data_IF_363148094775
#
_entry.id   IF_363148094775
#
_cell.length_a   1.000
_cell.length_b   1.000
_cell.length_c   1.000
_cell.angle_alpha   90.00
_cell.angle_beta   90.00
_cell.angle_gamma   90.00
#
_symmetry.space_group_name_H-M   'P 1'
#
loop_
_entity.id
_entity.type
_entity.pdbx_description
1 polymer ?
#
# COMPACT_ATOMS: atom_id res chain seq x y z
N UNK A 1 -14.29 7.76 -24.81
CA UNK A 1 -15.11 7.67 -25.64
C UNK A 1 -16.45 8.74 -25.76
N UNK A 2 -16.38 9.33 -26.93
CA UNK A 2 -17.19 10.69 -27.19
C UNK A 2 -18.91 10.19 -27.11
N UNK A 3 -19.10 10.51 -26.27
CA UNK A 3 -21.18 10.63 -26.65
C UNK A 3 -21.55 11.48 -27.94
N UNK A 4 -22.11 10.69 -28.74
CA UNK A 4 -22.93 11.80 -29.36
C UNK A 4 -23.86 12.21 -29.18
N UNK A 5 -25.39 13.38 -28.78
CA UNK A 5 -26.02 13.67 -28.25
C UNK A 5 -25.99 15.12 -29.30
N UNK A 6 -28.12 15.74 -29.69
CA UNK A 6 -28.38 16.43 -30.09
C UNK A 6 -29.27 17.30 -29.46
N UNK A 7 -29.15 18.60 -29.45
CA UNK A 7 -29.72 19.65 -28.84
C UNK A 7 -30.15 20.58 -29.50
N UNK A 8 -31.14 21.36 -29.16
CA UNK A 8 -31.73 22.45 -29.68
C UNK A 8 -30.88 23.66 -29.46
N UNK A 9 -30.63 24.50 -30.52
CA UNK A 9 -29.61 25.64 -30.31
C UNK A 9 -30.75 26.57 -31.04
N UNK A 10 -30.81 27.46 -30.08
CA UNK A 10 -32.25 29.28 -30.72
C UNK A 10 -30.89 29.67 -31.78
N UNK A 11 -31.91 30.50 -32.38
CA UNK A 11 -31.18 31.21 -33.59
C UNK A 11 -32.09 32.33 -33.33
N UNK A 12 -31.01 33.65 -33.56
CA UNK A 12 -31.24 35.00 -33.21
C UNK A 12 -32.56 35.26 -33.98
N UNK A 13 -33.55 34.71 -35.03
CA UNK A 13 -34.76 34.71 -35.78
C UNK A 13 -35.49 34.04 -34.83
N UNK A 14 -35.48 33.66 -33.81
CA UNK A 14 -36.67 32.75 -33.22
C UNK A 14 -36.96 31.07 -33.04
N UNK A 15 -36.10 31.10 -34.32
CA UNK A 15 -36.02 29.55 -34.31
C UNK A 15 -35.11 28.56 -33.84
N UNK A 16 -35.11 27.60 -33.78
CA UNK A 16 -34.30 26.69 -33.00
C UNK A 16 -33.43 25.60 -34.14
N UNK A 17 -32.41 25.49 -34.08
CA UNK A 17 -31.66 23.86 -35.09
C UNK A 17 -31.29 22.53 -33.99
N UNK A 18 -31.37 21.66 -34.75
CA UNK A 18 -30.72 20.02 -33.94
C UNK A 18 -29.04 20.70 -34.06
N UNK A 19 -28.15 20.75 -32.98
CA UNK A 19 -26.56 20.40 -33.12
C UNK A 19 -25.91 18.83 -32.60
N UNK A 20 -25.55 18.71 -33.06
CA UNK A 20 -24.62 17.30 -32.59
C UNK A 20 -24.01 18.08 -31.78
N UNK A 21 -23.83 17.63 -30.30
CA UNK A 21 -22.80 17.77 -29.46
C UNK A 21 -22.43 16.37 -28.87
N UNK A 22 -20.67 16.72 -29.01
CA UNK A 22 -20.14 16.03 -28.74
C UNK A 22 -19.75 16.09 -27.23
N UNK A 23 -20.10 15.04 -26.17
CA UNK A 23 -19.66 14.91 -24.78
C UNK A 23 -18.86 14.35 -24.47
N UNK A 24 -17.73 14.70 -24.09
CA UNK A 24 -16.22 13.86 -23.71
C UNK A 24 -16.74 12.94 -22.02
N UNK A 25 -17.47 11.71 -22.25
CA UNK A 25 -17.62 11.10 -20.80
C UNK A 25 -16.58 10.91 -19.84
N UNK A 26 -15.84 11.22 -19.12
CA UNK A 26 -14.66 11.96 -18.44
C UNK A 26 -15.51 9.93 -17.45
N UNK A 27 -14.60 9.10 -17.46
CA UNK A 27 -14.86 8.05 -16.74
C UNK A 27 -14.16 8.28 -15.46
N UNK A 28 -14.71 8.38 -14.38
CA UNK A 28 -13.94 9.04 -13.32
C UNK A 28 -13.07 7.36 -13.25
N UNK A 29 -12.22 7.58 -13.57
CA UNK A 29 -11.24 5.92 -12.91
C UNK A 29 -10.98 6.09 -11.53
N UNK A 30 -11.24 5.26 -10.41
CA UNK A 30 -11.14 5.69 -9.34
C UNK A 30 -9.62 5.38 -9.41
N UNK A 31 -8.58 6.24 -8.61
CA UNK A 31 -7.13 6.30 -8.39
C UNK A 31 -7.24 4.57 -7.42
N UNK A 32 -6.44 3.59 -8.20
CA UNK A 32 -5.96 2.17 -7.40
C UNK A 32 -4.88 2.66 -6.42
N UNK A 33 -4.98 3.69 -5.54
CA UNK A 33 -3.88 3.52 -4.47
C UNK A 33 -3.48 2.14 -4.30
N UNK A 34 -2.35 2.31 -5.09
CA UNK A 34 -1.44 1.20 -4.93
C UNK A 34 -0.72 0.85 -3.45
N UNK A 35 -1.39 -0.46 -2.84
CA UNK A 35 -1.04 -0.61 -1.56
C UNK A 35 0.63 -1.31 -1.23
N UNK A 36 0.94 -0.85 -0.46
CA UNK A 36 2.39 -1.66 -0.09
C UNK A 36 2.53 -2.39 0.88
N UNK A 37 3.47 -3.58 0.40
CA UNK A 37 3.33 -4.37 1.37
C UNK A 37 4.68 -4.51 2.68
N UNK A 38 4.79 -4.99 3.84
CA UNK A 38 5.34 -4.94 4.71
C UNK A 38 6.36 -5.67 4.56
N UNK A 39 7.55 -5.83 4.54
CA UNK A 39 8.60 -6.46 4.79
C UNK A 39 8.88 -7.49 5.58
N UNK A 40 8.45 -7.20 6.96
CA UNK A 40 8.18 -8.55 8.35
C UNK A 40 7.48 -9.27 7.69
N UNK A 41 5.71 -8.78 8.08
CA UNK A 41 4.93 -9.67 7.59
C UNK A 41 4.07 -10.01 6.71
N UNK A 42 4.50 -9.32 5.87
CA UNK A 42 3.58 -9.24 4.35
C UNK A 42 2.15 -9.10 3.77
N UNK A 43 2.22 -8.05 5.21
CA UNK A 43 0.71 -6.87 5.16
C UNK A 43 0.56 -6.01 4.12
N UNK A 44 -0.16 -6.68 2.90
CA UNK A 44 -0.29 -5.88 1.94
C UNK A 44 -1.57 -4.40 2.30
N UNK A 45 -1.07 -3.57 3.21
CA UNK A 45 -2.31 -2.23 3.26
C UNK A 45 -0.88 -1.27 3.67
N UNK A 46 -0.03 -0.98 3.80
CA UNK A 46 1.00 0.34 3.77
C UNK A 46 0.61 1.05 2.71
N UNK A 47 0.39 2.23 3.30
CA UNK A 47 -0.19 3.85 2.72
C UNK A 47 1.40 4.24 1.96
N UNK A 48 2.29 3.99 2.52
CA UNK A 48 3.62 4.29 1.84
C UNK A 48 4.43 2.83 1.73
N UNK A 49 5.71 2.79 0.61
CA UNK A 49 6.64 1.95 0.67
C UNK A 49 7.59 1.91 1.71
N UNK A 50 7.80 1.26 2.70
CA UNK A 50 8.54 0.97 3.84
C UNK A 50 10.05 1.88 3.60
N UNK A 51 10.80 1.55 2.64
CA UNK A 51 11.60 2.44 2.20
C UNK A 51 11.03 2.73 0.90
N UNK A 52 12.13 4.14 0.25
CA UNK A 52 11.77 4.77 -0.88
C UNK A 52 12.59 3.47 -2.37
N UNK A 53 13.23 3.13 -1.89
CA UNK A 53 14.09 1.82 -2.89
C UNK A 53 13.85 0.80 -2.62
N UNK A 54 12.59 0.03 -2.09
CA UNK A 54 12.67 -1.47 -1.64
C UNK A 54 11.39 -1.56 -2.94
N UNK A 55 11.85 -2.03 -3.70
CA UNK A 55 10.61 -2.68 -4.95
C UNK A 55 10.14 -3.90 -4.94
N UNK A 56 10.61 -5.15 -3.58
CA UNK A 56 10.41 -6.06 -3.42
C UNK A 56 10.09 -6.45 -2.42
N UNK A 57 9.97 -7.03 -1.22
CA UNK A 57 9.54 -7.38 0.12
C UNK A 57 10.56 -8.40 0.12
N UNK A 58 10.96 -9.47 -0.47
CA UNK A 58 11.54 -10.36 -0.61
C UNK A 58 12.60 -10.04 -0.69
N UNK A 59 13.51 -8.56 -0.98
CA UNK A 59 14.30 -8.39 -1.48
C UNK A 59 15.57 -8.22 -0.28
N UNK A 60 14.51 -7.89 0.81
CA UNK A 60 14.78 -7.14 2.26
C UNK A 60 15.47 -8.40 3.22
N UNK A 61 15.22 -9.62 2.38
CA UNK A 61 15.39 -10.85 3.35
C UNK A 61 17.18 -11.10 3.45
N UNK A 62 16.96 -11.86 4.85
CA UNK A 62 18.58 -11.73 5.05
C UNK A 62 19.61 -11.12 5.06
N UNK A 63 19.15 -9.32 4.89
CA UNK A 63 19.80 -8.35 5.49
C UNK A 63 19.87 -7.86 6.62
N UNK A 64 21.15 -7.38 7.06
CA UNK A 64 20.63 -6.53 8.81
C UNK A 64 20.41 -5.56 9.02
N UNK A 65 19.51 -4.82 9.64
CA UNK A 65 19.34 -3.41 9.88
C UNK A 65 20.75 -2.35 9.95
N UNK A 66 20.31 -1.16 9.72
CA UNK A 66 19.79 -0.45 9.58
C UNK A 66 19.14 -0.75 7.95
N UNK A 67 18.06 -0.47 7.60
CA UNK A 67 17.35 -0.55 6.28
C UNK A 67 17.51 0.37 5.37
N UNK A 68 17.72 1.71 5.41
CA UNK A 68 17.72 2.89 4.43
C UNK A 68 19.31 2.88 4.35
N UNK A 69 20.23 1.81 4.58
CA UNK A 69 21.76 1.89 3.79
C UNK A 69 21.29 1.06 2.54
N UNK A 70 20.30 0.16 2.30
CA UNK A 70 19.72 -0.24 1.24
C UNK A 70 18.78 -0.07 0.58
N UNK A 71 18.03 0.45 1.15
CA UNK A 71 16.71 1.36 0.51
C UNK A 71 16.56 2.55 0.44
N UNK A 72 17.78 3.01 1.10
CA UNK A 72 17.59 5.06 0.87
C UNK A 72 16.24 5.46 2.60
N UNK A 73 15.85 6.36 2.01
CA UNK A 73 14.95 7.00 3.10
C UNK A 73 13.82 5.83 3.49
N UNK A 74 13.55 5.67 4.91
CA UNK A 74 12.12 4.96 5.54
C UNK A 74 10.92 5.54 5.32
N UNK A 75 9.86 5.33 5.48
CA UNK A 75 8.72 6.07 5.50
C UNK A 75 7.84 6.39 6.84
N UNK A 76 8.69 5.65 7.83
CA UNK A 76 8.38 6.08 9.39
C UNK A 76 6.99 5.67 9.68
N UNK A 77 6.36 4.65 8.71
CA UNK A 77 4.81 4.11 8.52
C UNK A 77 4.74 2.59 9.82
N UNK A 78 4.17 2.70 10.33
CA UNK A 78 3.96 1.70 11.40
C UNK A 78 2.66 0.54 10.91
N UNK A 79 3.51 -0.57 10.50
CA UNK A 79 2.57 -1.45 9.91
C UNK A 79 1.10 -1.95 11.01
N UNK A 80 -0.15 -2.09 10.35
CA UNK A 80 -1.13 -2.36 11.09
C UNK A 80 -1.36 -3.55 11.58
N UNK A 81 -0.47 -4.67 10.83
CA UNK A 81 -0.27 -5.60 11.03
C UNK A 81 0.94 -5.97 12.37
N UNK A 82 2.06 -6.22 12.34
CA UNK A 82 2.92 -6.74 12.73
C UNK A 82 3.13 -5.68 13.86
N UNK A 83 2.95 -4.23 13.62
CA UNK A 83 3.17 -2.96 14.29
C UNK A 83 5.20 -2.80 14.26
N UNK A 84 5.80 -3.24 13.51
CA UNK A 84 7.04 -2.71 12.64
C UNK A 84 7.04 -0.99 12.24
N UNK A 85 7.37 -0.42 12.83
CA UNK A 85 7.80 0.72 12.72
C UNK A 85 9.54 1.41 11.88
N UNK A 86 9.26 1.54 10.27
CA UNK A 86 10.38 1.25 9.39
C UNK A 86 10.77 2.84 9.98
N UNK A 87 12.75 2.98 10.24
CA UNK A 87 13.26 3.30 10.03
C UNK A 87 13.42 3.71 11.98
N UNK A 88 12.46 3.06 12.40
CA UNK A 88 12.79 3.50 14.27
C UNK A 88 12.93 1.74 14.70
N UNK A 89 12.61 1.11 14.34
CA UNK A 89 12.74 -0.24 14.95
C UNK A 89 13.81 -1.23 14.34
N UNK A 90 14.51 -0.56 13.37
CA UNK A 90 15.50 -0.98 12.45
C UNK A 90 16.74 -0.28 13.04
N UNK A 91 16.20 1.21 13.49
CA UNK A 91 17.32 1.82 13.42
C UNK A 91 17.06 2.98 14.49
N UNK A 92 17.11 2.38 15.85
CA UNK A 92 16.90 2.86 17.18
C UNK A 92 18.02 3.61 17.39
N UNK A 93 18.55 4.49 17.02
CA UNK A 93 20.01 5.10 17.42
C UNK A 93 20.48 4.91 18.97
N UNK A 94 20.54 4.43 19.90
CA UNK A 94 21.14 4.02 20.96
C UNK A 94 20.38 2.89 21.53
N UNK A 95 19.07 1.72 20.91
CA UNK A 95 18.81 0.79 21.29
C UNK A 95 19.64 -0.42 20.55
N UNK A 96 19.28 -1.64 20.79
CA UNK A 96 19.18 -2.77 19.38
C UNK A 96 18.40 -2.68 18.54
N UNK A 97 18.85 -2.57 17.18
CA UNK A 97 17.99 -2.78 16.19
C UNK A 97 17.32 -4.16 15.78
N UNK A 98 16.37 -4.05 15.35
CA UNK A 98 15.72 -5.52 15.02
C UNK A 98 15.37 -5.39 13.83
N UNK A 99 16.05 -6.88 13.43
CA UNK A 99 15.70 -7.42 11.91
C UNK A 99 14.11 -7.58 11.56
N UNK A 100 14.24 -7.30 10.47
CA UNK A 100 12.63 -8.13 9.75
C UNK A 100 12.34 -9.64 10.24
N UNK A 101 12.83 -10.14 10.49
CA UNK A 101 12.93 -11.46 10.57
C UNK A 101 12.87 -11.86 12.67
N UNK A 102 13.68 -11.34 13.08
CA UNK A 102 13.86 -11.04 14.64
C UNK A 102 12.23 -10.67 15.01
N UNK A 103 12.31 -9.73 14.36
CA UNK A 103 10.70 -9.03 14.86
C UNK A 103 9.58 -9.97 13.82
N UNK A 104 9.56 -10.53 13.15
CA UNK A 104 8.41 -11.81 12.94
C UNK A 104 8.23 -12.61 13.38
N UNK A 105 9.83 -13.52 14.05
CA UNK A 105 9.83 -14.31 15.25
C UNK A 105 8.95 -13.88 16.67
N UNK A 106 9.56 -12.62 16.73
CA UNK A 106 8.83 -12.55 18.20
C UNK A 106 7.63 -12.15 18.45
N UNK A 107 6.59 -11.27 16.85
CA UNK A 107 5.51 -11.30 17.20
C UNK A 107 4.37 -12.25 16.91
N UNK A 108 5.52 -13.34 16.24
CA UNK A 108 4.73 -14.86 15.89
C UNK A 108 4.54 -15.31 17.59
N UNK A 109 5.52 -15.31 18.12
CA UNK A 109 5.87 -15.95 19.96
C UNK A 109 4.82 -15.64 20.74
N UNK A 110 4.52 -13.96 20.52
CA UNK A 110 3.03 -13.23 20.84
C UNK A 110 1.99 -13.14 20.64
N UNK A 111 1.54 -14.63 19.19
CA UNK A 111 0.64 -14.77 18.96
C UNK A 111 0.22 -14.01 17.93
N UNK A 112 0.45 -13.61 17.20
CA UNK A 112 0.13 -12.53 16.04
C UNK A 112 -0.65 -11.12 16.04
N UNK A 113 -0.34 -11.16 17.76
CA UNK A 113 -1.33 -9.68 17.78
C UNK A 113 -0.98 -8.43 16.62
N UNK A 114 -2.26 -8.32 16.45
CA UNK A 114 -2.52 -6.98 15.21
C UNK A 114 -2.30 -5.68 15.79
N UNK A 115 -1.04 -4.90 15.53
CA UNK A 115 -1.19 -3.93 15.60
C UNK A 115 -2.68 -2.67 15.88
N UNK A 116 -2.89 -3.11 14.76
CA UNK A 116 -4.54 -2.43 14.65
C UNK A 116 -5.10 -4.00 14.38
N UNK A 117 -6.13 -4.16 15.34
CA UNK A 117 -7.15 -5.07 15.50
C UNK A 117 -8.80 -4.87 14.75
N UNK A 118 -8.37 -3.44 14.13
CA UNK A 118 -9.97 -3.59 13.24
C UNK A 118 -9.62 -3.37 12.14
N UNK A 119 -8.10 -3.70 11.57
CA UNK A 119 -8.06 -4.15 10.04
C UNK A 119 -7.60 -5.45 10.31
N UNK A 120 -8.05 -6.35 11.08
CA UNK A 120 -7.61 -7.61 11.24
C UNK A 120 -8.81 -8.11 10.09
N UNK A 121 -8.49 -8.82 8.89
CA UNK A 121 -9.51 -9.60 8.01
C UNK A 121 -10.11 -10.73 8.99
N UNK A 122 -11.60 -11.03 9.27
CA UNK A 122 -12.48 -12.12 9.55
C UNK A 122 -11.28 -13.62 8.84
N UNK A 123 -11.16 -14.28 9.64
CA UNK A 123 -10.46 -15.55 9.32
C UNK A 123 -9.16 -15.39 8.36
N UNK A 124 -8.25 -14.54 9.44
CA UNK A 124 -6.99 -14.17 8.98
C UNK A 124 -5.95 -15.02 9.47
N UNK A 125 -4.95 -15.68 8.37
CA UNK A 125 -4.05 -16.75 8.35
C UNK A 125 -2.91 -16.42 8.24
N UNK A 126 -1.56 -16.39 9.45
CA UNK A 126 -0.22 -15.94 8.71
C UNK A 126 -0.21 -16.40 7.82
N UNK A 127 -0.09 -17.65 7.31
CA UNK A 127 0.35 -18.50 6.29
C UNK A 127 0.30 -17.99 5.20
N UNK A 128 -0.92 -17.47 4.64
CA UNK A 128 -1.92 -17.17 3.74
C UNK A 128 -1.23 -16.00 3.26
N UNK A 129 -0.91 -15.00 4.49
CA UNK A 129 -0.23 -13.35 4.24
C UNK A 129 1.33 -13.60 3.66
N UNK A 130 2.16 -14.37 4.49
CA UNK A 130 3.44 -14.91 3.92
C UNK A 130 3.32 -15.27 2.65
N UNK A 131 3.06 -16.64 2.34
CA UNK A 131 2.45 -17.00 1.05
C UNK A 131 2.06 -16.09 -0.18
N UNK A 132 1.29 -15.35 0.24
CA UNK A 132 0.77 -14.31 -0.99
C UNK A 132 2.48 -12.94 -1.05
N UNK A 133 2.76 -12.82 0.30
CA UNK A 133 4.09 -11.76 0.04
C UNK A 133 5.43 -12.22 -0.65
N UNK A 134 5.76 -14.22 -0.87
CA UNK A 134 6.17 -14.47 -1.51
C UNK A 134 7.60 -14.48 -0.13
N UNK A 135 6.97 -14.49 1.22
CA UNK A 135 8.07 -14.82 2.32
C UNK A 135 7.67 -16.12 2.91
N UNK A 136 8.89 -16.41 3.20
CA UNK A 136 8.96 -18.02 4.22
C UNK A 136 7.88 -17.92 5.45
N UNK A 137 7.32 -18.79 5.68
CA UNK A 137 6.60 -19.00 6.98
C UNK A 137 7.43 -19.79 8.13
#
# INVERSE_FOLDING_TARGET
MFKRGVRLAPQPDGTFVLITVLTKQWKIMKATTGSFSCPCCGYNGLSQPPYRGLADVSAARGLEPPYEEHFGAPSYEVCDCCGFEFGNDDNPGTGVPASFEEHLREWVRSGCEWFDATKRPEGWQLEEQLERAGLPA
#
